data_IF_920688837752
#
_entry.id   IF_920688837752
#
_cell.length_a   1.000
_cell.length_b   1.000
_cell.length_c   1.000
_cell.angle_alpha   90.00
_cell.angle_beta   90.00
_cell.angle_gamma   90.00
#
_symmetry.space_group_name_H-M   'P 1'
#
loop_
_entity.id
_entity.type
_entity.pdbx_description
1 polymer ?
#
# COMPACT_ATOMS: atom_id res chain seq x y z
N UNK A 1 8.42 10.35 53.00
CA UNK A 1 8.90 10.77 51.55
C UNK A 1 7.49 9.80 50.95
N UNK A 2 7.02 10.57 50.30
CA UNK A 2 5.71 9.82 49.59
C UNK A 2 5.65 10.55 47.74
N UNK A 3 6.56 9.76 47.19
CA UNK A 3 6.18 10.23 45.97
C UNK A 3 4.86 10.60 44.97
N UNK A 4 4.11 11.58 45.09
CA UNK A 4 3.21 11.50 44.43
C UNK A 4 3.68 12.22 42.72
N UNK A 5 3.05 11.06 41.95
CA UNK A 5 2.95 11.33 40.32
C UNK A 5 2.01 12.31 39.89
N UNK A 6 2.48 13.61 40.01
CA UNK A 6 1.73 14.42 39.56
C UNK A 6 2.66 15.01 38.31
N UNK A 7 2.17 15.36 36.87
CA UNK A 7 2.54 15.53 36.01
C UNK A 7 3.38 14.48 34.25
N UNK A 8 2.29 14.11 33.98
CA UNK A 8 2.61 14.03 32.40
C UNK A 8 1.29 14.06 31.53
N UNK A 9 0.19 14.57 31.82
CA UNK A 9 -0.35 14.98 30.24
C UNK A 9 0.23 16.47 30.12
N UNK A 10 1.57 15.46 29.60
CA UNK A 10 1.75 16.91 28.33
C UNK A 10 1.01 17.46 27.34
N UNK A 11 0.69 19.01 27.47
CA UNK A 11 0.09 19.58 26.98
C UNK A 11 1.05 19.43 25.72
N UNK A 12 0.18 19.13 24.41
CA UNK A 12 1.11 19.03 23.13
C UNK A 12 0.63 20.89 22.78
N UNK A 13 0.82 21.66 23.66
CA UNK A 13 0.53 23.34 23.01
C UNK A 13 1.64 23.31 22.00
N UNK A 14 1.28 23.57 20.89
CA UNK A 14 1.84 24.67 19.57
C UNK A 14 2.71 23.72 18.75
N UNK A 15 2.45 23.23 17.39
CA UNK A 15 1.64 24.29 16.77
C UNK A 15 0.15 23.56 15.67
N UNK A 16 -0.41 23.99 15.84
CA UNK A 16 -1.30 23.84 14.83
C UNK A 16 -0.85 24.03 13.50
N UNK A 17 -0.64 23.03 13.56
CA UNK A 17 -0.61 22.72 11.44
C UNK A 17 -1.66 22.03 11.23
N UNK A 18 -2.28 22.32 10.31
CA UNK A 18 -3.70 22.32 10.04
C UNK A 18 -3.44 20.55 9.42
N UNK A 19 -3.87 19.85 10.41
CA UNK A 19 -3.55 18.41 10.26
C UNK A 19 -4.82 18.43 9.21
N UNK A 20 -4.08 17.16 8.58
CA UNK A 20 -5.23 16.67 7.56
C UNK A 20 -6.86 16.44 8.64
N UNK A 21 -7.80 16.91 7.49
CA UNK A 21 -9.34 16.66 7.83
C UNK A 21 -9.28 14.78 7.68
N UNK A 22 -9.68 14.16 8.83
CA UNK A 22 -10.02 12.41 8.54
C UNK A 22 -10.69 12.56 7.35
N UNK A 23 -11.21 13.00 6.71
CA UNK A 23 -12.48 12.65 5.54
C UNK A 23 -11.18 12.92 4.47
N UNK A 24 -10.27 13.50 4.23
CA UNK A 24 -9.48 13.86 3.46
C UNK A 24 -8.37 12.65 3.53
N UNK A 25 -8.18 12.48 4.40
CA UNK A 25 -6.90 11.05 4.82
C UNK A 25 -7.67 9.57 4.55
N UNK A 26 -8.82 9.65 4.77
CA UNK A 26 -9.49 8.31 4.80
C UNK A 26 -10.11 8.63 3.25
N UNK A 27 -10.24 9.43 2.60
CA UNK A 27 -10.76 9.60 1.24
C UNK A 27 -9.76 9.61 0.15
N UNK A 28 -8.12 9.62 0.43
CA UNK A 28 -7.01 9.17 0.33
C UNK A 28 -6.78 7.98 0.10
N UNK A 29 -6.38 7.50 1.09
CA UNK A 29 -6.47 5.51 1.47
C UNK A 29 -8.07 4.85 0.59
N UNK A 30 -8.55 5.01 0.70
CA UNK A 30 -10.08 4.83 -0.50
C UNK A 30 -9.52 5.29 -1.81
N UNK A 31 -8.66 6.32 -2.50
CA UNK A 31 -8.67 6.06 -3.47
C UNK A 31 -7.27 5.40 -3.97
N UNK A 32 -6.49 5.05 -2.81
CA UNK A 32 -5.27 3.53 -3.35
C UNK A 32 -6.76 2.31 -3.04
N UNK A 33 -7.30 2.12 -2.51
CA UNK A 33 -7.91 0.80 -2.26
C UNK A 33 -8.67 0.92 -4.09
N UNK A 34 -9.48 2.02 -4.13
CA UNK A 34 -9.81 1.98 -5.64
C UNK A 34 -8.82 1.65 -6.59
N UNK A 35 -7.82 2.27 -6.82
CA UNK A 35 -6.49 2.12 -7.82
C UNK A 35 -6.33 0.19 -8.05
N UNK A 36 -5.98 -0.20 -6.14
CA UNK A 36 -5.84 -1.60 -6.20
C UNK A 36 -7.14 -2.50 -6.89
N UNK A 37 -8.30 -2.11 -6.43
CA UNK A 37 -9.26 -2.62 -6.40
C UNK A 37 -10.01 -2.80 -8.28
N UNK A 38 -9.39 -1.75 -8.84
CA UNK A 38 -9.50 -1.42 -10.74
C UNK A 38 -8.52 -2.63 -11.13
N UNK A 39 -7.33 -2.82 -10.61
CA UNK A 39 -5.99 -3.28 -11.08
C UNK A 39 -6.58 -4.79 -10.68
N UNK A 40 -7.27 -5.32 -10.33
CA UNK A 40 -7.41 -6.73 -10.08
C UNK A 40 -8.39 -7.29 -11.29
N UNK A 41 -9.07 -7.02 -11.89
CA UNK A 41 -9.83 -8.13 -12.41
C UNK A 41 -9.07 -7.82 -14.18
N UNK A 42 -8.09 -6.51 -14.30
CA UNK A 42 -7.04 -6.48 -15.21
C UNK A 42 -6.19 -7.90 -15.26
N UNK A 43 -5.76 -7.61 -14.10
CA UNK A 43 -4.50 -8.40 -13.80
C UNK A 43 -4.78 -10.41 -13.98
N UNK A 44 -6.43 -10.34 -13.42
CA UNK A 44 -6.90 -11.71 -13.77
C UNK A 44 -7.04 -11.75 -15.26
N UNK A 45 -7.73 -11.10 -15.85
CA UNK A 45 -8.02 -11.24 -17.30
C UNK A 45 -6.65 -12.29 -18.01
N UNK A 46 -5.54 -11.44 -17.42
CA UNK A 46 -4.13 -12.05 -18.00
C UNK A 46 -4.29 -13.68 -17.48
N UNK A 47 -4.28 -14.03 -16.37
CA UNK A 47 -4.42 -15.42 -16.29
C UNK A 47 -5.87 -16.29 -16.57
N UNK A 48 -6.92 -15.74 -16.96
CA UNK A 48 -8.09 -16.51 -17.70
C UNK A 48 -7.89 -16.73 -18.98
N UNK A 49 -7.08 -16.02 -19.40
CA UNK A 49 -7.05 -16.11 -21.20
C UNK A 49 -6.17 -16.81 -21.50
N UNK A 50 -5.77 -18.22 -20.50
CA UNK A 50 -5.17 -19.17 -21.55
C UNK A 50 -5.02 -20.17 -21.94
N UNK A 51 -5.67 -19.79 -23.14
CA UNK A 51 -4.96 -19.60 -25.15
C UNK A 51 -4.10 -19.03 -25.41
N UNK A 52 -3.37 -19.86 -25.26
CA UNK A 52 -1.61 -19.26 -25.60
C UNK A 52 -1.85 -17.96 -26.50
N UNK A 53 -2.45 -18.19 -27.77
CA UNK A 53 -2.92 -16.76 -28.34
C UNK A 53 -3.27 -15.47 -27.71
N UNK A 54 -4.34 -15.95 -26.85
CA UNK A 54 -5.12 -14.56 -26.02
C UNK A 54 -4.15 -13.58 -25.00
N UNK A 55 -3.08 -14.24 -24.98
CA UNK A 55 -2.12 -13.66 -23.97
C UNK A 55 -1.19 -12.54 -24.83
N UNK A 56 -0.88 -12.72 -26.01
CA UNK A 56 -0.22 -11.81 -27.14
C UNK A 56 -1.57 -10.42 -27.37
N UNK A 57 -2.79 -10.79 -27.24
CA UNK A 57 -3.78 -9.52 -26.55
C UNK A 57 -4.23 -8.92 -25.67
N UNK A 58 -3.75 -9.65 -24.64
CA UNK A 58 -4.18 -9.08 -22.82
C UNK A 58 -3.35 -7.90 -23.37
N UNK A 59 -3.36 -6.74 -22.79
CA UNK A 59 -1.68 -5.88 -22.63
C UNK A 59 -1.53 -5.69 -21.18
N UNK A 60 -0.38 -6.86 -20.86
CA UNK A 60 0.36 -6.47 -19.48
C UNK A 60 0.56 -5.48 -19.84
N UNK A 61 0.92 -4.54 -20.22
CA UNK A 61 1.41 -2.88 -19.74
C UNK A 61 1.09 -2.46 -19.26
N UNK A 62 -0.67 -2.46 -19.62
CA UNK A 62 -1.69 -1.75 -18.53
C UNK A 62 -1.45 -2.32 -17.05
N UNK A 63 -1.22 -3.51 -16.92
CA UNK A 63 -1.23 -4.32 -15.41
C UNK A 63 -0.06 -3.35 -14.79
N UNK A 64 0.95 -3.11 -15.78
CA UNK A 64 2.36 -2.36 -15.53
C UNK A 64 2.38 -1.16 -15.15
N UNK A 65 1.39 -0.36 -15.71
CA UNK A 65 1.18 1.64 -15.85
C UNK A 65 0.52 1.20 -14.34
N UNK A 66 -0.49 0.90 -14.31
CA UNK A 66 -1.47 0.34 -13.02
C UNK A 66 -0.88 0.46 -11.49
N UNK A 67 0.06 -0.16 -11.94
CA UNK A 67 1.38 -0.74 -10.54
C UNK A 67 1.86 0.47 -10.10
N UNK A 68 2.55 1.15 -11.34
CA UNK A 68 3.08 2.13 -11.13
C UNK A 68 2.51 3.35 -10.24
N UNK A 69 1.53 3.82 -11.17
CA UNK A 69 0.13 4.28 -10.55
C UNK A 69 0.09 4.51 -9.45
N UNK A 70 0.11 3.13 -9.03
CA UNK A 70 -0.61 2.92 -7.41
C UNK A 70 1.16 3.14 -6.69
N UNK A 71 2.09 3.17 -7.03
CA UNK A 71 3.24 3.70 -6.04
C UNK A 71 3.45 5.00 -6.17
N UNK A 72 3.22 5.84 -6.74
CA UNK A 72 3.38 7.08 -7.08
C UNK A 72 2.47 8.14 -5.98
N UNK A 73 1.37 6.83 -6.38
CA UNK A 73 -0.09 7.63 -5.58
C UNK A 73 -0.14 7.63 -4.22
N UNK A 74 0.66 6.12 -3.50
CA UNK A 74 0.91 6.22 -2.47
C UNK A 74 2.15 7.09 -1.99
N UNK A 75 3.04 7.49 -2.72
CA UNK A 75 4.17 8.64 -2.50
C UNK A 75 3.78 9.77 -2.57
N UNK A 76 2.48 10.44 -3.27
CA UNK A 76 1.82 11.46 -3.33
C UNK A 76 1.13 11.36 -2.00
N UNK A 77 0.27 10.79 -1.62
CA UNK A 77 -0.14 11.15 -0.81
C UNK A 77 0.34 11.04 0.62
N UNK A 78 1.09 9.83 1.15
CA UNK A 78 2.62 10.07 1.88
C UNK A 78 2.96 11.37 2.22
N UNK A 79 3.20 12.13 1.06
CA UNK A 79 4.30 13.25 0.99
C UNK A 79 3.10 14.37 1.61
N UNK A 80 2.17 14.24 0.90
CA UNK A 80 0.85 15.49 0.95
C UNK A 80 0.27 15.34 2.74
N UNK A 81 0.39 13.91 3.42
CA UNK A 81 0.43 13.99 5.04
C UNK A 81 1.40 14.52 5.66
N UNK A 82 2.88 14.01 5.37
CA UNK A 82 3.72 14.92 6.05
C UNK A 82 3.88 16.37 5.99
N UNK A 83 3.35 16.67 4.57
CA UNK A 83 3.41 18.29 4.36
C UNK A 83 2.25 18.81 5.65
N UNK A 84 1.24 18.48 6.26
CA UNK A 84 0.38 18.74 6.72
C UNK A 84 0.75 18.75 8.04
N UNK A 85 1.78 18.01 8.38
CA UNK A 85 2.49 18.13 9.77
C UNK A 85 1.88 16.70 9.91
N UNK A 86 1.94 16.87 11.80
CA UNK A 86 1.77 14.79 12.68
C UNK A 86 -0.10 15.33 13.03
N UNK A 87 -0.38 14.65 12.28
CA UNK A 87 -2.50 14.68 12.94
C UNK A 87 -1.91 13.98 13.70
N UNK A 88 -3.39 14.55 14.98
CA UNK A 88 -3.69 13.38 16.05
C UNK A 88 -5.03 13.51 16.27
N UNK A 89 -5.36 11.92 15.62
CA UNK A 89 -6.67 11.57 15.04
C UNK A 89 -6.81 10.28 16.44
N UNK A 90 -8.08 10.40 17.15
CA UNK A 90 -8.08 10.04 17.81
C UNK A 90 -9.93 9.30 18.07
N UNK A 91 -10.00 8.21 18.91
CA UNK A 91 -11.44 7.70 19.28
C UNK A 91 -11.68 7.52 17.60
N UNK A 92 -13.58 7.95 17.10
CA UNK A 92 -13.96 7.31 15.58
C UNK A 92 -12.87 7.59 14.59
N UNK A 93 -12.11 9.11 14.62
CA UNK A 93 -11.61 8.49 13.28
C UNK A 93 -10.20 8.47 13.31
N UNK A 94 -9.83 7.67 14.42
CA UNK A 94 -8.59 6.83 14.44
C UNK A 94 -8.69 5.22 13.80
N UNK A 95 -10.24 5.36 14.48
CA UNK A 95 -10.56 3.98 13.99
C UNK A 95 -11.00 3.73 12.89
N UNK A 96 -11.70 4.87 11.72
CA UNK A 96 -12.07 5.26 10.41
C UNK A 96 -10.54 4.47 9.73
N UNK A 97 -9.66 5.82 10.14
CA UNK A 97 -8.08 5.47 9.29
C UNK A 97 -7.81 4.19 9.07
N UNK A 98 -7.63 3.62 10.50
CA UNK A 98 -6.98 2.06 10.82
C UNK A 98 -8.37 1.10 10.11
N UNK A 99 -9.33 1.54 9.51
CA UNK A 99 -9.89 0.42 8.79
C UNK A 99 -9.97 0.69 7.60
N UNK A 100 -10.10 1.93 7.28
CA UNK A 100 -9.82 2.42 5.54
C UNK A 100 -8.34 1.61 5.53
N UNK A 101 -7.48 1.98 6.03
CA UNK A 101 -5.71 1.69 5.59
C UNK A 101 -5.56 -0.24 5.92
N UNK A 102 -6.47 -0.80 6.54
CA UNK A 102 -6.96 -2.46 6.86
C UNK A 102 -7.53 -3.14 4.91
N UNK A 103 -8.65 -1.87 5.35
CA UNK A 103 -9.07 -2.27 3.67
C UNK A 103 -8.58 -2.37 2.37
N UNK A 104 -7.64 -1.16 2.47
CA UNK A 104 -6.16 -1.26 1.54
C UNK A 104 -5.49 -1.73 1.50
N UNK A 105 -4.71 -2.54 2.71
CA UNK A 105 -3.75 -3.42 2.69
C UNK A 105 -4.38 -4.85 1.99
N UNK A 106 -5.51 -5.09 2.83
CA UNK A 106 -6.15 -6.50 2.25
C UNK A 106 -6.57 -6.41 0.51
N UNK A 107 -7.09 -5.23 0.03
CA UNK A 107 -7.16 -5.00 -1.37
C UNK A 107 -5.74 -5.36 -2.05
N UNK A 108 -4.88 -4.37 -1.50
CA UNK A 108 -3.53 -4.39 -2.73
C UNK A 108 -2.64 -5.74 -1.76
N UNK A 109 -3.28 -6.49 -1.39
CA UNK A 109 -2.15 -7.91 -0.60
C UNK A 109 -3.04 -8.61 -2.19
N UNK A 110 -4.69 -8.69 -2.12
CA UNK A 110 -4.80 -9.60 -3.25
C UNK A 110 -5.12 -9.19 -4.35
N UNK A 111 -4.56 -7.94 -5.07
CA UNK A 111 -3.85 -7.52 -6.18
C UNK A 111 -2.39 -8.24 -5.88
N UNK A 112 -1.60 -8.15 -5.45
CA UNK A 112 -0.13 -8.84 -5.59
C UNK A 112 -0.41 -10.11 -5.32
N UNK A 113 -1.15 -10.97 -4.91
CA UNK A 113 -1.21 -12.43 -5.11
C UNK A 113 -1.85 -12.76 -6.69
N UNK A 114 -2.66 -12.27 -7.25
CA UNK A 114 -3.20 -12.36 -8.29
C UNK A 114 -1.75 -12.15 -9.46
N UNK A 115 -0.96 -11.13 -9.04
CA UNK A 115 0.46 -10.80 -9.79
C UNK A 115 1.07 -11.91 -9.68
N UNK A 116 1.70 -12.37 -8.47
CA UNK A 116 1.77 -13.41 -8.24
C UNK A 116 2.03 -14.84 -9.22
N UNK A 117 0.13 -14.93 -9.24
CA UNK A 117 0.12 -16.39 -10.11
C UNK A 117 -0.15 -16.03 -11.20
N UNK A 118 -0.39 -15.02 -12.42
CA UNK A 118 0.36 -14.70 -13.38
C UNK A 118 1.66 -13.97 -13.91
N UNK A 119 2.49 -14.34 -12.60
CA UNK A 119 4.29 -14.08 -12.78
C UNK A 119 4.50 -14.72 -14.08
N UNK A 120 4.03 -16.23 -14.30
CA UNK A 120 4.66 -16.91 -15.30
C UNK A 120 4.47 -16.14 -16.96
N UNK A 121 3.38 -15.49 -16.94
CA UNK A 121 2.75 -14.88 -18.29
C UNK A 121 3.34 -13.31 -18.27
N UNK A 122 3.39 -12.88 -17.16
CA UNK A 122 4.31 -11.87 -17.15
C UNK A 122 5.75 -11.99 -17.58
N UNK A 123 6.15 -13.00 -16.94
CA UNK A 123 7.78 -13.01 -17.50
C UNK A 123 8.26 -13.07 -18.66
N UNK A 124 7.13 -13.38 -19.62
CA UNK A 124 7.09 -13.67 -21.01
C UNK A 124 7.40 -12.60 -22.39
N UNK A 125 6.47 -11.61 -20.97
CA UNK A 125 6.41 -10.23 -21.63
C UNK A 125 7.94 -9.51 -21.47
N UNK A 126 8.44 -9.33 -23.00
CA UNK A 126 10.10 -8.47 -22.99
C UNK A 126 9.86 -7.71 -21.62
N UNK A 127 10.96 -7.33 -20.76
CA UNK A 127 11.77 -6.62 -19.64
C UNK A 127 10.52 -6.32 -18.94
N UNK A 128 9.67 -7.01 -18.65
CA UNK A 128 8.51 -6.88 -17.70
C UNK A 128 8.91 -7.15 -16.59
N UNK A 129 9.68 -8.12 -16.24
CA UNK A 129 9.87 -8.64 -14.98
C UNK A 129 10.86 -8.21 -14.08
N UNK A 130 11.84 -6.89 -14.63
CA UNK A 130 12.68 -6.52 -14.10
C UNK A 130 12.30 -5.16 -13.40
N UNK A 131 10.97 -4.67 -14.47
CA UNK A 131 10.48 -3.46 -13.94
C UNK A 131 9.16 -3.90 -13.06
N UNK A 132 8.60 -4.15 -12.88
CA UNK A 132 7.81 -5.45 -11.63
C UNK A 132 8.74 -5.44 -10.84
N UNK A 133 9.78 -6.15 -10.97
CA UNK A 133 10.79 -6.21 -9.36
C UNK A 133 11.41 -4.67 -8.90
N UNK A 134 11.29 -3.60 -9.52
CA UNK A 134 11.92 -2.44 -9.35
C UNK A 134 10.57 -2.10 -8.69
N UNK A 135 9.19 -1.76 -9.13
CA UNK A 135 7.78 -1.75 -8.76
C UNK A 135 7.58 -2.61 -7.13
N UNK A 136 7.34 -3.82 -7.27
CA UNK A 136 7.09 -4.09 -6.19
C UNK A 136 7.97 -4.00 -5.13
N UNK A 137 9.48 -3.16 -5.13
CA UNK A 137 10.16 -2.96 -4.45
C UNK A 137 10.08 -1.31 -3.55
N UNK A 138 9.67 -0.68 -4.58
CA UNK A 138 9.19 0.75 -4.53
C UNK A 138 8.10 0.44 -3.82
N UNK A 139 6.58 0.00 -4.33
CA UNK A 139 6.09 0.01 -3.48
C UNK A 139 5.99 -1.00 -2.04
N UNK A 140 6.59 -1.82 -1.69
CA UNK A 140 7.13 -1.72 -0.52
C UNK A 140 7.73 -1.01 0.35
N UNK A 141 8.49 -0.23 -0.06
CA UNK A 141 9.08 1.22 0.65
C UNK A 141 8.13 2.15 1.00
N UNK A 142 7.46 2.28 -0.08
CA UNK A 142 6.46 3.66 -0.06
C UNK A 142 5.09 3.24 1.01
N UNK A 143 4.88 2.12 1.00
CA UNK A 143 3.42 1.55 2.02
C UNK A 143 3.95 1.67 3.29
N UNK A 144 5.12 0.91 3.50
CA UNK A 144 5.87 0.75 5.17
C UNK A 144 6.13 2.68 5.28
N UNK A 145 6.81 3.57 4.70
CA UNK A 145 6.53 4.75 4.87
C UNK A 145 5.18 5.82 4.83
N UNK A 146 4.24 5.07 4.15
CA UNK A 146 2.29 5.41 4.26
C UNK A 146 2.04 4.86 6.01
N UNK A 147 2.43 3.76 5.97
CA UNK A 147 1.50 3.28 6.95
C UNK A 147 2.05 3.72 8.10
N UNK A 148 4.01 4.23 8.18
CA UNK A 148 4.95 4.67 9.56
C UNK A 148 3.56 6.04 9.73
N UNK A 149 3.89 7.06 8.14
CA UNK A 149 3.42 8.07 8.56
C UNK A 149 1.97 8.25 9.28
N UNK A 150 0.94 7.25 9.15
CA UNK A 150 -0.58 7.20 9.79
C UNK A 150 -0.55 6.88 10.84
N UNK A 151 0.34 5.16 11.02
CA UNK A 151 0.12 4.83 11.99
C UNK A 151 0.92 6.28 13.61
N UNK A 152 2.02 6.71 12.85
CA UNK A 152 2.48 8.02 13.97
C UNK A 152 1.22 8.86 13.91
N UNK A 153 0.09 8.87 13.55
CA UNK A 153 -0.64 10.02 13.62
C UNK A 153 -2.43 9.87 14.26
N UNK A 154 -2.32 8.60 14.32
CA UNK A 154 -3.49 7.91 15.12
C UNK A 154 -3.49 7.42 16.58
N UNK A 155 -4.13 7.12 17.40
CA UNK A 155 -3.59 6.51 18.94
C UNK A 155 -3.55 5.24 18.62
N UNK A 156 -2.73 4.91 19.78
CA UNK A 156 -1.94 3.13 19.58
C UNK A 156 -2.89 2.07 19.32
N UNK A 157 -4.36 2.70 19.44
CA UNK A 157 -5.13 1.41 19.11
C UNK A 157 -5.07 0.96 18.03
N UNK A 158 -5.54 1.91 16.80
CA UNK A 158 -5.60 2.24 15.47
C UNK A 158 -4.07 2.09 15.08
N UNK A 159 -3.07 2.29 15.61
CA UNK A 159 -1.58 2.72 15.01
C UNK A 159 -1.25 0.82 15.16
N UNK A 160 -1.65 0.37 16.50
CA UNK A 160 -1.10 -1.64 16.38
C UNK A 160 -2.04 -1.95 15.09
N UNK A 161 -3.16 -1.76 14.45
CA UNK A 161 -4.01 -2.71 13.34
C UNK A 161 -3.19 -1.71 12.56
N UNK A 162 -2.82 -0.83 11.75
CA UNK A 162 -2.32 -0.35 11.06
C UNK A 162 -0.80 -1.11 10.92
N UNK A 163 0.45 -1.63 12.30
CA UNK A 163 1.33 -2.16 11.76
C UNK A 163 1.20 -3.64 11.52
N UNK A 164 0.35 -4.59 12.29
CA UNK A 164 0.17 -5.89 12.08
C UNK A 164 -0.34 -5.92 10.51
N UNK A 165 -1.64 -5.08 9.79
CA UNK A 165 -1.77 -5.20 8.56
C UNK A 165 -0.78 -5.14 7.64
N UNK A 166 0.26 -4.01 7.96
CA UNK A 166 1.75 -3.74 7.02
C UNK A 166 2.29 -4.74 7.18
N UNK A 167 2.82 -5.43 8.27
CA UNK A 167 3.39 -6.58 8.67
C UNK A 167 3.39 -8.19 7.79
N UNK A 168 1.94 -8.38 7.53
CA UNK A 168 0.74 -9.23 6.54
C UNK A 168 1.80 -8.48 5.05
N UNK A 169 1.18 -7.43 4.87
CA UNK A 169 1.51 -6.89 3.47
C UNK A 169 2.56 -6.81 2.72
N UNK A 170 3.91 -6.84 3.63
CA UNK A 170 5.55 -7.01 3.62
C UNK A 170 5.61 -7.97 3.52
N UNK A 171 5.37 -9.12 3.76
CA UNK A 171 5.16 -10.12 3.62
C UNK A 171 4.94 -10.72 2.13
N UNK A 172 3.53 -10.30 1.65
CA UNK A 172 3.34 -10.50 0.90
C UNK A 172 3.95 -9.92 -0.74
N UNK A 173 4.12 -8.88 -0.60
CA UNK A 173 5.34 -8.00 -1.12
C UNK A 173 6.55 -8.85 -1.85
N UNK A 174 7.15 -9.30 -0.45
CA UNK A 174 8.38 -10.02 -0.39
C UNK A 174 8.13 -11.01 -1.09
N UNK A 175 7.16 -12.10 -1.16
CA UNK A 175 7.35 -13.02 -1.93
C UNK A 175 6.98 -12.96 -3.24
N UNK A 176 6.35 -12.04 -3.60
CA UNK A 176 6.05 -11.04 -5.21
C UNK A 176 7.60 -10.90 -5.58
N UNK A 177 8.24 -9.74 -4.92
CA UNK A 177 10.29 -9.67 -4.84
C UNK A 177 10.82 -10.97 -5.72
N UNK A 178 10.66 -12.17 -4.48
CA UNK A 178 11.20 -13.50 -4.88
C UNK A 178 10.82 -14.21 -6.19
N UNK A 179 9.28 -14.13 -6.57
CA UNK A 179 9.08 -14.64 -7.87
C UNK A 179 9.67 -13.71 -8.43
N UNK A 180 9.55 -12.59 -9.19
CA UNK A 180 10.04 -11.73 -10.09
C UNK A 180 11.68 -11.64 -10.08
N UNK A 181 11.88 -11.70 -9.31
CA UNK A 181 13.42 -11.80 -9.19
C UNK A 181 14.16 -12.90 -9.55
N UNK A 182 13.67 -14.13 -9.93
CA UNK A 182 14.01 -15.07 -10.28
C UNK A 182 14.02 -15.46 -11.39
N UNK A 183 14.80 -14.74 -12.25
CA UNK A 183 15.23 -14.55 -13.95
C UNK A 183 14.74 -16.04 -14.16
N UNK A 184 13.78 -15.87 -15.36
CA UNK A 184 13.23 -17.02 -15.97
C UNK A 184 14.71 -17.76 -17.02
N UNK A 185 15.19 -18.42 -16.63
CA UNK A 185 16.47 -18.82 -17.04
C UNK A 185 16.12 -18.85 -18.30
N UNK A 186 16.79 -18.51 -19.00
CA UNK A 186 16.71 -18.26 -20.68
C UNK A 186 16.89 -19.59 -21.10
N UNK A 187 16.08 -19.83 -21.81
CA UNK A 187 15.56 -20.82 -23.10
C UNK A 187 16.29 -20.52 -24.38
#
# INVERSE_FOLDING_TARGET
MRFSINSAFVAFGGVAVAQLPTTNLVGKINNLTAISTALIPETQSLVGNVSSLAILTSDPWTVLVGLFGLAAAVEQDTSAIRAAGPGQYVGNDARSIGNAFRTFGKITRDLVNVLIVASPLLKLVPGAAPLLLIQFTTLKSDVDDFAKTIGGSVEPGAAKNITAELATFDGTLSDAIKVFNVTSATA
#
